data_IF_354298115651
#
_entry.id   IF_354298115651
#
_cell.length_a   1.000
_cell.length_b   1.000
_cell.length_c   1.000
_cell.angle_alpha   90.00
_cell.angle_beta   90.00
_cell.angle_gamma   90.00
#
_symmetry.space_group_name_H-M   'P 1'
#
loop_
_entity.id
_entity.type
_entity.pdbx_description
1 polymer ?
#
# COMPACT_ATOMS: atom_id res chain seq x y z
N UNK A 1 57.45 19.01 8.55
CA UNK A 1 58.13 18.57 6.95
C UNK A 1 56.99 17.54 6.81
N UNK A 2 55.96 17.64 6.34
CA UNK A 2 55.08 18.61 4.86
C UNK A 2 54.28 16.95 4.57
N UNK A 3 53.47 16.90 3.60
CA UNK A 3 51.92 17.39 3.64
C UNK A 3 51.57 16.18 2.79
N UNK A 4 50.05 15.64 2.96
CA UNK A 4 48.98 16.00 2.54
C UNK A 4 47.91 14.58 2.71
N UNK A 5 46.96 14.42 2.99
CA UNK A 5 45.78 13.93 2.48
C UNK A 5 45.13 15.21 1.01
N UNK A 6 44.51 14.65 -0.32
CA UNK A 6 42.83 14.42 -0.25
C UNK A 6 42.41 13.97 -0.78
N UNK A 7 41.03 13.32 0.05
CA UNK A 7 39.34 13.39 -0.64
C UNK A 7 38.88 13.14 -1.87
N UNK A 8 37.97 12.43 -1.69
CA UNK A 8 36.43 12.02 -2.48
C UNK A 8 36.68 12.52 -3.73
N UNK A 9 36.26 11.08 -4.78
CA UNK A 9 35.65 12.00 -6.16
C UNK A 9 34.90 10.89 -6.62
N UNK A 10 33.58 10.67 -6.09
CA UNK A 10 31.97 10.22 -6.68
C UNK A 10 32.33 11.11 -8.50
N UNK A 11 32.40 9.99 -9.31
CA UNK A 11 32.14 10.42 -10.97
C UNK A 11 32.76 9.56 -11.33
N UNK A 12 31.26 8.58 -12.11
CA UNK A 12 30.92 8.52 -13.74
C UNK A 12 31.78 7.78 -14.11
N UNK A 13 31.59 6.16 -14.20
CA UNK A 13 31.65 5.37 -15.25
C UNK A 13 30.55 4.37 -15.88
N UNK A 14 30.07 5.39 -16.79
CA UNK A 14 28.85 5.38 -17.95
C UNK A 14 29.40 4.90 -18.92
N UNK A 15 29.81 3.52 -19.32
CA UNK A 15 30.25 3.55 -20.67
C UNK A 15 28.87 2.07 -21.36
N UNK A 16 28.15 2.90 -21.83
CA UNK A 16 27.46 2.18 -23.02
C UNK A 16 27.52 0.59 -23.79
N UNK A 17 26.82 -0.30 -23.06
CA UNK A 17 26.57 -1.49 -23.98
C UNK A 17 25.54 -1.58 -24.25
N UNK A 18 25.02 -0.82 -25.37
CA UNK A 18 23.96 -1.21 -26.27
C UNK A 18 23.25 -2.39 -27.12
N UNK A 19 22.67 -3.32 -25.97
CA UNK A 19 22.30 -4.64 -26.95
C UNK A 19 21.22 -4.26 -27.37
N UNK A 20 20.83 -4.90 -28.69
CA UNK A 20 19.59 -4.70 -29.18
C UNK A 20 19.09 -5.76 -28.92
N UNK A 21 17.53 -5.76 -27.99
CA UNK A 21 16.89 -6.98 -28.00
C UNK A 21 15.89 -6.49 -28.98
N UNK A 22 14.97 -7.04 -29.93
CA UNK A 22 13.91 -7.25 -30.22
C UNK A 22 12.64 -7.65 -29.46
N UNK A 23 11.65 -6.60 -28.93
CA UNK A 23 10.89 -7.02 -28.10
C UNK A 23 9.97 -7.10 -28.65
N UNK A 24 9.05 -8.42 -29.14
CA UNK A 24 7.44 -8.77 -29.35
C UNK A 24 6.88 -7.98 -28.33
N UNK A 25 6.17 -7.01 -29.02
CA UNK A 25 4.71 -6.36 -28.11
C UNK A 25 3.71 -6.80 -28.77
N UNK A 26 3.43 -8.03 -27.84
CA UNK A 26 1.98 -8.92 -27.59
C UNK A 26 1.16 -7.56 -27.10
N UNK A 27 -0.01 -7.16 -27.42
CA UNK A 27 -1.15 -6.21 -27.12
C UNK A 27 -1.55 -7.11 -26.16
N UNK A 28 -2.11 -6.38 -24.77
CA UNK A 28 -3.04 -6.47 -24.00
C UNK A 28 -4.82 -6.31 -24.40
N UNK A 29 -5.56 -7.57 -24.37
CA UNK A 29 -6.83 -7.25 -24.44
C UNK A 29 -7.13 -6.26 -22.89
N UNK A 30 -8.12 -5.20 -23.87
CA UNK A 30 -8.99 -4.64 -22.98
C UNK A 30 -10.01 -5.47 -21.88
N UNK A 31 -9.99 -5.28 -21.02
CA UNK A 31 -10.92 -6.08 -20.21
C UNK A 31 -11.55 -4.85 -19.05
N UNK A 32 -12.64 -4.24 -19.60
CA UNK A 32 -13.91 -3.11 -19.12
C UNK A 32 -13.99 -3.36 -17.86
N UNK A 33 -13.49 -3.15 -16.95
CA UNK A 33 -14.50 -3.66 -15.46
C UNK A 33 -14.90 -1.80 -14.78
N UNK A 34 -16.85 -1.90 -15.48
CA UNK A 34 -17.67 -0.85 -14.96
C UNK A 34 -17.84 -1.18 -13.65
N UNK A 35 -17.45 0.02 -12.45
CA UNK A 35 -18.00 0.14 -11.51
C UNK A 35 -19.43 1.41 -12.07
N UNK A 36 -20.18 0.77 -10.90
CA UNK A 36 -21.78 1.63 -11.27
C UNK A 36 -21.31 2.91 -10.51
N UNK A 37 -21.31 4.46 -11.50
CA UNK A 37 -20.84 5.59 -10.79
C UNK A 37 -22.13 5.87 -9.71
N UNK A 38 -21.96 5.93 -8.04
CA UNK A 38 -23.05 5.94 -7.50
C UNK A 38 -22.64 8.12 -7.48
N UNK A 39 -23.96 8.57 -7.51
CA UNK A 39 -24.31 9.50 -7.91
C UNK A 39 -24.35 10.22 -7.06
N UNK A 40 -23.45 10.66 -5.94
CA UNK A 40 -23.89 11.67 -4.84
C UNK A 40 -24.47 12.89 -5.28
N UNK A 41 -25.68 13.24 -4.75
CA UNK A 41 -26.59 14.15 -4.79
C UNK A 41 -26.22 15.31 -4.19
N UNK A 42 -25.99 16.22 -4.51
CA UNK A 42 -25.31 17.43 -3.94
C UNK A 42 -26.14 18.24 -2.68
N UNK A 43 -25.96 18.73 -1.49
CA UNK A 43 -27.10 19.26 -0.62
C UNK A 43 -27.82 20.83 -0.66
N UNK A 44 -28.96 20.64 -0.86
CA UNK A 44 -29.80 21.86 -1.89
C UNK A 44 -29.24 22.98 -1.24
N UNK A 45 -29.63 24.10 -2.21
CA UNK A 45 -28.69 25.20 -2.41
C UNK A 45 -30.14 26.11 -1.86
N UNK A 46 -29.62 27.02 -0.69
CA UNK A 46 -30.38 27.67 -0.23
C UNK A 46 -30.62 29.01 -0.80
N UNK A 47 -32.01 29.77 -1.53
CA UNK A 47 -32.17 30.27 -2.24
C UNK A 47 -31.42 31.43 -1.34
N UNK A 48 -31.14 32.22 -2.58
CA UNK A 48 -30.58 33.61 -2.30
C UNK A 48 -31.94 34.68 -1.90
N UNK A 49 -32.13 35.75 -1.04
CA UNK A 49 -32.89 36.49 -0.84
C UNK A 49 -33.59 37.21 -1.83
N UNK A 50 -34.80 37.48 -1.76
CA UNK A 50 -35.39 38.47 -2.64
C UNK A 50 -35.28 39.48 -2.71
N UNK A 51 -35.24 40.28 -3.85
CA UNK A 51 -34.48 41.72 -4.03
C UNK A 51 -35.26 42.74 -3.45
N UNK A 52 -34.73 43.73 -2.77
CA UNK A 52 -36.19 45.00 -2.41
C UNK A 52 -36.74 45.60 -2.93
N UNK A 53 -38.28 45.84 -3.27
CA UNK A 53 -38.41 47.04 -3.99
C UNK A 53 -38.27 48.31 -4.22
N UNK A 54 -38.39 48.35 -5.14
CA UNK A 54 -38.04 49.73 -5.81
C UNK A 54 -39.35 50.44 -5.19
N UNK A 55 -38.60 51.94 -4.49
CA UNK A 55 -39.80 52.83 -3.88
C UNK A 55 -40.00 54.05 -5.30
N UNK A 56 -41.44 53.90 -5.05
CA UNK A 56 -41.91 54.70 -6.38
C UNK A 56 -41.73 56.25 -6.31
N UNK A 57 -41.67 56.75 -7.36
CA UNK A 57 -41.04 58.31 -7.72
C UNK A 57 -42.06 59.09 -6.73
N UNK A 58 -41.40 59.91 -6.87
CA UNK A 58 -42.19 61.35 -5.70
C UNK A 58 -42.77 62.08 -6.78
N UNK A 59 -44.27 61.88 -6.36
CA UNK A 59 -45.33 62.86 -6.94
C UNK A 59 -44.75 64.40 -7.37
N UNK A 60 -45.18 64.87 -8.77
CA UNK A 60 -44.54 66.15 -9.15
C UNK A 60 -45.11 67.32 -8.36
N UNK A 61 -44.89 68.38 -8.34
CA UNK A 61 -45.68 69.65 -7.40
C UNK A 61 -46.59 70.37 -8.88
N UNK A 62 -47.63 70.33 -8.30
CA UNK A 62 -48.72 71.50 -9.52
C UNK A 62 -48.13 72.76 -9.28
N UNK A 63 -48.26 73.41 -10.36
CA UNK A 63 -48.17 75.00 -10.63
C UNK A 63 -49.65 75.48 -9.99
N UNK A 64 -49.40 76.80 -9.74
CA UNK A 64 -50.54 77.06 -9.42
C UNK A 64 -50.85 78.66 -10.57
N UNK A 65 -51.86 78.03 -10.32
CA UNK A 65 -53.29 79.35 -11.60
C UNK A 65 -53.65 80.50 -10.73
N UNK A 66 -53.22 81.90 -11.59
CA UNK A 66 -53.64 83.03 -11.44
C UNK A 66 -55.32 83.10 -11.40
N UNK A 67 -56.02 83.81 -9.77
CA UNK A 67 -56.38 85.05 -10.09
C UNK A 67 -58.02 85.57 -8.98
N UNK A 68 -57.20 86.03 -8.16
CA UNK A 68 -58.08 87.50 -7.29
C UNK A 68 -59.61 86.59 -6.47
N UNK A 69 -59.46 86.67 -5.54
CA UNK A 69 -60.83 87.37 -4.22
C UNK A 69 -60.76 87.02 -3.74
N UNK A 70 -60.02 88.45 -2.80
CA UNK A 70 -60.57 88.79 -1.16
C UNK A 70 -59.59 88.53 -0.27
N UNK A 71 -59.18 89.45 0.68
CA UNK A 71 -57.58 89.56 1.77
C UNK A 71 -57.97 88.61 2.59
N UNK A 72 -56.93 87.10 2.71
CA UNK A 72 -56.56 86.19 3.54
C UNK A 72 -56.05 87.34 4.63
N UNK A 73 -56.09 86.87 6.22
CA UNK A 73 -55.59 87.25 6.86
C UNK A 73 -53.57 87.00 7.30
N UNK A 74 -53.06 87.74 8.01
CA UNK A 74 -51.77 87.84 7.98
C UNK A 74 -50.90 86.42 7.57
N UNK A 75 -50.49 86.04 7.09
CA UNK A 75 -49.79 84.65 7.21
C UNK A 75 -48.97 84.58 8.24
N UNK A 76 -49.20 82.94 8.95
CA UNK A 76 -48.30 82.64 10.13
C UNK A 76 -47.00 82.58 9.54
N UNK A 77 -45.81 82.75 10.07
CA UNK A 77 -44.59 82.39 9.78
C UNK A 77 -44.65 81.19 9.32
N UNK A 78 -43.91 81.06 8.23
CA UNK A 78 -43.28 79.70 7.50
C UNK A 78 -42.43 79.21 8.41
N UNK A 79 -42.62 77.90 9.32
CA UNK A 79 -42.10 77.18 10.02
C UNK A 79 -40.47 77.00 8.91
N UNK A 80 -39.14 76.87 9.92
CA UNK A 80 -38.00 76.77 9.77
C UNK A 80 -38.10 75.18 9.10
N UNK A 81 -37.00 75.37 7.47
CA UNK A 81 -37.12 73.74 6.52
C UNK A 81 -36.85 72.82 7.57
N UNK A 82 -37.51 71.32 7.74
CA UNK A 82 -37.03 70.48 8.75
C UNK A 82 -35.95 69.82 8.64
N UNK A 83 -34.90 69.83 9.14
CA UNK A 83 -33.44 69.54 9.26
C UNK A 83 -33.38 68.12 8.47
N UNK A 84 -32.57 68.47 7.59
CA UNK A 84 -31.98 67.31 6.46
C UNK A 84 -31.54 66.14 7.64
N UNK A 85 -32.21 65.23 7.17
CA UNK A 85 -31.89 63.48 8.10
C UNK A 85 -30.44 63.24 7.91
N UNK A 86 -29.69 62.53 9.07
CA UNK A 86 -28.20 61.81 9.47
C UNK A 86 -28.52 61.25 8.42
N UNK A 87 -27.24 60.68 8.23
CA UNK A 87 -26.68 60.15 7.13
C UNK A 87 -26.61 58.43 7.74
N UNK A 88 -27.04 57.85 6.98
CA UNK A 88 -27.29 56.55 7.68
C UNK A 88 -25.99 55.55 8.22
N UNK A 89 -26.04 54.98 8.89
CA UNK A 89 -25.01 54.31 9.44
C UNK A 89 -24.33 53.42 8.76
N UNK A 90 -23.06 53.78 8.29
CA UNK A 90 -21.93 53.31 7.43
C UNK A 90 -21.97 51.60 7.99
N UNK A 91 -22.47 50.30 6.32
CA UNK A 91 -22.72 49.22 7.09
C UNK A 91 -21.45 49.05 7.75
N UNK A 92 -21.49 48.03 8.21
CA UNK A 92 -20.28 46.93 9.50
C UNK A 92 -19.58 46.44 8.17
N UNK A 93 -18.04 46.84 8.65
CA UNK A 93 -16.70 46.13 7.53
C UNK A 93 -16.96 44.27 7.58
N UNK A 94 -17.11 43.84 6.40
CA UNK A 94 -17.20 42.52 5.84
C UNK A 94 -15.81 41.84 7.07
N UNK A 95 -15.71 40.86 7.58
CA UNK A 95 -14.59 39.69 8.40
C UNK A 95 -13.85 39.50 7.45
N UNK A 96 -12.71 39.95 8.20
CA UNK A 96 -11.32 39.55 7.16
C UNK A 96 -11.14 37.95 7.17
N UNK A 97 -11.45 37.16 5.49
CA UNK A 97 -11.38 36.04 5.28
C UNK A 97 -10.04 35.32 5.85
N UNK A 98 -10.04 34.25 6.49
CA UNK A 98 -9.59 33.42 7.40
C UNK A 98 -8.16 33.15 6.42
N UNK A 99 -6.84 32.94 6.86
CA UNK A 99 -5.42 32.70 6.75
C UNK A 99 -5.69 31.30 5.93
N UNK A 100 -4.97 31.29 4.77
CA UNK A 100 -4.74 30.16 4.03
C UNK A 100 -3.70 29.75 4.54
N UNK A 101 -2.98 28.04 4.69
CA UNK A 101 -1.98 27.56 5.13
C UNK A 101 -1.99 27.68 6.61
N UNK A 102 -2.97 26.41 7.28
CA UNK A 102 -2.44 25.66 8.46
C UNK A 102 -2.53 24.34 8.26
N UNK A 103 -3.50 23.25 7.43
CA UNK A 103 -3.57 21.96 6.88
C UNK A 103 -2.25 21.75 6.24
N UNK A 104 -1.41 22.44 5.84
CA UNK A 104 -0.08 22.16 5.20
C UNK A 104 0.72 21.58 6.55
N UNK A 105 0.80 22.50 7.31
CA UNK A 105 1.61 22.08 8.72
C UNK A 105 1.35 20.64 9.32
N UNK A 106 0.10 21.01 9.74
CA UNK A 106 -0.65 19.95 10.57
C UNK A 106 -0.48 18.83 9.42
N UNK A 107 -0.56 18.55 8.51
CA UNK A 107 -0.04 17.36 7.63
C UNK A 107 1.43 17.13 7.69
N UNK A 108 2.09 17.76 7.67
CA UNK A 108 3.32 17.42 7.55
C UNK A 108 3.87 17.05 9.03
N UNK A 109 3.34 17.66 10.04
CA UNK A 109 4.14 17.20 11.37
C UNK A 109 3.25 15.76 11.45
N UNK A 110 2.28 15.35 10.83
CA UNK A 110 1.59 13.73 10.80
C UNK A 110 2.69 13.06 9.60
N UNK A 111 2.79 13.59 8.83
CA UNK A 111 3.86 12.97 7.76
C UNK A 111 5.40 12.45 8.50
N UNK A 112 5.35 13.43 9.01
CA UNK A 112 6.78 13.13 10.23
C UNK A 112 7.17 12.33 11.11
N UNK A 113 5.19 12.82 12.31
CA UNK A 113 5.09 11.29 13.29
C UNK A 113 5.17 9.93 12.60
N UNK A 114 4.42 9.65 11.44
CA UNK A 114 4.30 8.53 10.69
C UNK A 114 5.75 7.84 10.51
N UNK A 115 6.76 8.75 9.53
CA UNK A 115 7.80 8.54 9.47
C UNK A 115 8.63 7.71 10.41
N UNK A 116 8.62 8.74 11.66
CA UNK A 116 9.36 8.44 12.78
C UNK A 116 8.96 7.16 13.43
N UNK A 117 7.32 6.67 13.14
CA UNK A 117 7.28 5.60 14.14
C UNK A 117 7.36 4.18 12.89
N UNK A 118 7.52 4.54 11.68
CA UNK A 118 8.19 3.25 10.96
C UNK A 118 9.19 3.14 11.09
N UNK A 119 10.04 4.26 11.10
CA UNK A 119 11.77 3.93 11.65
C UNK A 119 11.43 3.69 13.14
N UNK A 120 10.98 3.86 14.01
CA UNK A 120 10.88 2.42 15.12
C UNK A 120 10.36 1.42 15.41
N UNK A 121 9.21 1.05 14.71
CA UNK A 121 8.91 -0.35 13.90
C UNK A 121 9.91 -1.30 13.59
N UNK A 122 10.90 -0.47 12.25
CA UNK A 122 11.53 -0.89 11.69
C UNK A 122 13.33 -1.52 12.07
N UNK A 123 13.51 -0.56 13.48
CA UNK A 123 14.31 -1.15 14.63
C UNK A 123 13.69 -1.84 15.78
N UNK A 124 12.13 -2.19 15.95
CA UNK A 124 12.19 -2.87 16.53
C UNK A 124 12.24 -4.32 15.54
N UNK A 125 11.61 -4.54 14.69
CA UNK A 125 11.35 -5.59 13.65
C UNK A 125 12.42 -6.03 13.72
N UNK A 126 13.78 -5.70 13.22
CA UNK A 126 15.31 -6.14 13.73
C UNK A 126 15.86 -6.68 14.79
N UNK A 127 14.75 -6.16 15.95
CA UNK A 127 15.70 -6.97 16.96
C UNK A 127 15.15 -8.17 17.08
N UNK A 128 13.23 -8.36 16.54
CA UNK A 128 12.98 -9.81 16.47
C UNK A 128 13.65 -10.67 15.64
N UNK A 129 13.94 -9.78 14.28
CA UNK A 129 14.49 -10.76 12.87
C UNK A 129 16.19 -11.66 13.85
N UNK A 130 16.66 -10.53 14.68
CA UNK A 130 17.81 -11.04 15.16
C UNK A 130 18.06 -12.36 16.02
N UNK A 131 16.81 -11.78 17.21
CA UNK A 131 16.58 -13.35 17.96
C UNK A 131 15.69 -14.75 16.93
N UNK A 132 15.49 -14.22 15.85
CA UNK A 132 15.15 -15.16 14.87
C UNK A 132 16.23 -16.48 14.54
N UNK A 133 16.80 -15.34 14.31
CA UNK A 133 18.58 -16.04 13.61
C UNK A 133 18.72 -17.20 14.30
N UNK A 134 18.50 -17.12 15.74
CA UNK A 134 18.78 -18.22 17.06
C UNK A 134 17.93 -19.35 16.95
N UNK A 135 16.90 -19.28 16.22
CA UNK A 135 15.77 -19.84 15.86
C UNK A 135 15.67 -20.82 14.61
N UNK A 136 15.47 -22.26 14.07
CA UNK A 136 15.97 -22.17 12.81
C UNK A 136 14.53 -22.39 11.91
N UNK A 137 14.90 -21.19 11.27
CA UNK A 137 13.82 -19.68 10.65
C UNK A 137 14.60 -19.40 9.64
N UNK A 138 14.40 -19.22 8.44
CA UNK A 138 14.90 -18.71 7.40
C UNK A 138 13.68 -17.72 6.74
N UNK A 139 13.96 -16.61 6.12
CA UNK A 139 13.02 -15.68 5.50
C UNK A 139 13.48 -15.56 3.89
N UNK A 140 12.34 -16.07 2.80
CA UNK A 140 13.14 -15.43 1.95
C UNK A 140 11.68 -14.58 0.95
N UNK A 141 12.18 -13.63 0.47
CA UNK A 141 10.90 -12.95 0.01
C UNK A 141 9.60 -12.73 0.54
N UNK A 142 8.76 -13.56 0.18
CA UNK A 142 7.31 -13.16 1.10
C UNK A 142 7.25 -15.05 1.65
N UNK A 143 8.20 -16.05 1.40
CA UNK A 143 8.22 -17.04 2.12
C UNK A 143 9.21 -16.82 3.75
N UNK A 144 8.41 -17.99 4.53
CA UNK A 144 9.17 -18.30 5.69
C UNK A 144 9.74 -19.56 5.90
N UNK A 145 10.70 -20.36 6.01
CA UNK A 145 11.25 -21.44 6.17
C UNK A 145 10.93 -22.00 7.80
N UNK A 146 10.65 -22.91 8.50
CA UNK A 146 10.75 -22.93 9.52
C UNK A 146 11.08 -24.74 9.92
N UNK A 147 12.46 -24.80 10.98
CA UNK A 147 12.67 -26.03 11.06
C UNK A 147 11.63 -26.42 12.05
N UNK A 148 10.72 -27.29 12.22
CA UNK A 148 10.26 -28.16 13.41
C UNK A 148 11.05 -28.39 13.87
N UNK A 149 12.57 -29.39 13.78
CA UNK A 149 13.06 -30.40 15.01
C UNK A 149 12.87 -31.56 14.93
N UNK A 150 11.70 -31.62 14.68
CA UNK A 150 11.02 -32.79 14.53
C UNK A 150 11.32 -34.14 13.20
N UNK A 151 11.69 -34.93 13.34
CA UNK A 151 12.26 -35.92 12.48
C UNK A 151 10.89 -37.21 12.40
N UNK A 152 10.01 -37.32 10.86
CA UNK A 152 8.48 -38.10 11.13
C UNK A 152 8.86 -38.49 9.79
N UNK A 153 7.21 -38.96 9.69
CA UNK A 153 6.86 -39.37 7.94
C UNK A 153 6.80 -38.69 7.50
N UNK A 154 6.52 -38.79 6.02
CA UNK A 154 5.73 -37.79 5.12
C UNK A 154 4.49 -37.05 5.62
N UNK A 155 3.86 -38.32 5.92
CA UNK A 155 2.22 -38.00 5.85
C UNK A 155 2.26 -37.37 7.68
N UNK A 156 2.82 -37.49 8.35
CA UNK A 156 3.02 -36.86 9.58
C UNK A 156 3.40 -35.23 9.70
N UNK A 157 4.26 -35.36 8.30
CA UNK A 157 4.91 -33.78 7.87
C UNK A 157 4.09 -32.87 7.73
N UNK A 158 3.21 -33.69 6.54
CA UNK A 158 2.33 -32.79 6.07
C UNK A 158 1.14 -32.27 6.81
N UNK A 159 0.69 -33.01 7.52
CA UNK A 159 -0.11 -33.10 8.60
C UNK A 159 0.52 -32.20 9.98
N UNK A 160 1.60 -31.98 10.40
CA UNK A 160 2.39 -31.46 11.06
C UNK A 160 2.46 -29.61 11.00
N UNK A 161 2.68 -29.58 9.59
CA UNK A 161 2.79 -28.12 9.13
C UNK A 161 1.02 -27.57 8.57
N UNK A 162 0.15 -28.97 8.32
CA UNK A 162 -1.23 -28.14 8.53
C UNK A 162 -1.86 -27.58 9.19
N UNK A 163 -1.27 -28.17 10.63
CA UNK A 163 -1.71 -27.84 12.08
C UNK A 163 -1.64 -26.85 12.27
N UNK A 164 -0.41 -26.05 11.72
CA UNK A 164 0.18 -24.92 11.74
C UNK A 164 -0.49 -24.13 10.72
N UNK A 165 -0.92 -24.23 10.06
CA UNK A 165 -1.74 -23.41 8.83
C UNK A 165 -0.81 -23.17 7.57
N UNK A 166 -0.12 -23.97 7.74
CA UNK A 166 0.87 -24.15 6.53
C UNK A 166 1.01 -25.45 5.80
N UNK A 167 2.07 -25.51 4.75
CA UNK A 167 3.06 -26.57 4.44
C UNK A 167 3.92 -27.09 4.26
N UNK A 168 4.57 -28.66 3.98
CA UNK A 168 5.92 -28.69 3.90
C UNK A 168 6.75 -27.92 3.00
N UNK A 169 7.68 -27.38 2.98
CA UNK A 169 8.82 -26.78 2.58
C UNK A 169 8.89 -27.36 0.94
N UNK A 170 8.65 -26.08 0.08
CA UNK A 170 8.62 -26.53 -1.45
C UNK A 170 9.44 -25.40 -2.31
N UNK A 171 10.50 -25.49 -1.88
CA UNK A 171 11.65 -24.27 -2.98
C UNK A 171 11.20 -24.56 -4.30
N UNK A 172 11.06 -23.41 -5.29
CA UNK A 172 10.79 -22.74 -6.24
C UNK A 172 11.55 -22.07 -7.20
N UNK A 173 12.70 -22.15 -6.13
CA UNK A 173 14.27 -21.31 -6.93
C UNK A 173 15.09 -22.25 -6.12
N UNK A 174 16.08 -21.48 -6.60
CA UNK A 174 17.75 -21.59 -6.27
C UNK A 174 18.19 -20.83 -4.72
N UNK A 175 17.74 -19.46 -4.65
CA UNK A 175 18.03 -19.12 -3.19
C UNK A 175 16.61 -19.55 -2.17
N UNK A 176 15.22 -20.10 -2.55
CA UNK A 176 14.61 -20.70 -1.58
C UNK A 176 15.17 -22.47 -1.13
N UNK A 177 16.18 -22.79 -2.78
CA UNK A 177 16.84 -24.25 -2.05
C UNK A 177 17.53 -24.02 -0.40
N UNK A 178 18.63 -22.49 -1.43
CA UNK A 178 19.76 -22.77 -0.33
C UNK A 178 19.04 -22.00 1.34
N UNK A 179 17.88 -21.69 1.40
CA UNK A 179 17.18 -21.24 2.35
C UNK A 179 16.75 -22.59 3.31
N UNK A 180 16.01 -23.35 2.43
CA UNK A 180 16.07 -24.60 3.17
C UNK A 180 16.99 -25.46 3.83
N UNK A 181 17.98 -25.57 2.73
CA UNK A 181 19.23 -26.39 3.12
C UNK A 181 20.07 -26.07 4.19
N UNK A 182 19.88 -24.50 4.69
CA UNK A 182 20.97 -23.75 5.73
C UNK A 182 19.91 -24.21 6.98
N UNK A 183 19.07 -25.01 6.94
CA UNK A 183 17.85 -25.28 8.03
C UNK A 183 18.50 -26.91 8.76
N UNK A 184 19.06 -27.94 7.60
CA UNK A 184 19.22 -28.85 7.85
C UNK A 184 20.67 -29.09 8.38
N UNK A 185 20.91 -30.14 8.99
CA UNK A 185 22.06 -30.37 10.17
C UNK A 185 22.95 -31.07 9.60
N UNK A 186 24.29 -30.53 9.15
CA UNK A 186 25.19 -31.78 8.88
C UNK A 186 24.66 -33.42 8.78
N UNK A 187 24.92 -34.36 7.42
CA UNK A 187 24.27 -35.23 7.62
C UNK A 187 22.87 -35.95 7.82
N UNK A 188 21.96 -34.68 7.34
CA UNK A 188 21.01 -34.99 7.94
C UNK A 188 20.13 -34.55 6.67
N UNK A 189 18.62 -34.81 6.29
CA UNK A 189 17.75 -34.63 4.89
C UNK A 189 16.61 -34.05 6.02
N UNK A 190 15.62 -33.46 4.77
CA UNK A 190 14.26 -32.94 5.28
C UNK A 190 13.09 -33.18 4.28
N UNK A 191 11.87 -33.55 4.76
CA UNK A 191 11.28 -33.47 3.04
C UNK A 191 10.87 -32.38 3.01
N UNK A 192 10.92 -32.45 1.62
CA UNK A 192 9.76 -31.34 0.83
C UNK A 192 8.36 -31.62 0.50
N UNK A 193 7.58 -30.26 0.32
CA UNK A 193 6.35 -31.18 -0.75
C UNK A 193 6.38 -31.05 -1.53
N UNK A 194 6.88 -31.96 -2.26
CA UNK A 194 7.31 -32.61 -3.56
C UNK A 194 7.16 -33.89 -3.52
N UNK A 195 6.13 -35.04 -4.32
CA UNK A 195 6.15 -36.59 -4.42
C UNK A 195 5.31 -36.26 -5.67
N UNK A 196 5.80 -37.74 -6.10
CA UNK A 196 4.83 -38.38 -7.29
C UNK A 196 3.69 -39.60 -7.38
N UNK A 197 3.33 -39.69 -5.75
CA UNK A 197 2.32 -40.76 -5.06
C UNK A 197 1.26 -40.34 -5.88
N UNK A 198 0.49 -39.75 -6.77
CA UNK A 198 -0.04 -39.73 -8.06
C UNK A 198 0.21 -40.22 -9.12
N UNK A 199 1.27 -39.99 -9.54
CA UNK A 199 1.37 -40.21 -10.91
C UNK A 199 3.40 -40.51 -11.25
N UNK A 200 3.61 -41.34 -10.79
CA UNK A 200 4.58 -42.33 -10.82
C UNK A 200 5.81 -41.20 -12.17
N UNK A 201 6.63 -41.11 -11.41
CA UNK A 201 7.99 -40.38 -12.73
C UNK A 201 7.38 -38.88 -12.62
N UNK A 202 6.01 -38.06 -12.02
CA UNK A 202 5.76 -37.34 -12.42
C UNK A 202 5.89 -36.58 -11.02
N UNK A 203 6.73 -35.66 -10.58
CA UNK A 203 6.79 -34.95 -9.20
C UNK A 203 5.67 -33.33 -9.13
N UNK A 204 5.24 -33.69 -8.44
CA UNK A 204 4.16 -32.35 -8.37
C UNK A 204 4.35 -31.74 -6.74
N UNK A 205 4.23 -30.36 -7.10
CA UNK A 205 3.95 -29.95 -5.76
C UNK A 205 2.60 -30.31 -4.50
N UNK A 206 2.62 -30.61 -3.72
CA UNK A 206 1.64 -30.65 -2.66
C UNK A 206 0.26 -30.11 -3.09
N UNK A 207 0.15 -28.85 -3.63
CA UNK A 207 -0.47 -27.75 -3.62
C UNK A 207 -1.46 -28.28 -5.24
N UNK A 208 -0.89 -29.09 -5.87
CA UNK A 208 -0.94 -29.31 -7.09
C UNK A 208 -0.53 -29.01 -8.71
N UNK A 209 0.19 -28.22 -8.59
CA UNK A 209 1.18 -27.33 -9.23
C UNK A 209 2.16 -28.69 -10.18
N UNK A 210 2.49 -28.33 -10.98
CA UNK A 210 3.81 -28.85 -11.70
C UNK A 210 5.32 -28.79 -10.99
N UNK A 211 6.04 -29.31 -10.59
CA UNK A 211 7.48 -28.59 -10.23
C UNK A 211 8.08 -28.04 -11.63
N UNK A 212 8.56 -26.82 -11.03
CA UNK A 212 9.01 -25.92 -11.72
C UNK A 212 10.66 -25.67 -11.67
N UNK A 213 10.97 -26.02 -10.44
CA UNK A 213 12.41 -25.89 -10.52
C UNK A 213 12.70 -27.23 -9.46
N UNK A 214 13.47 -27.98 -9.93
CA UNK A 214 14.52 -29.22 -9.01
C UNK A 214 16.34 -29.23 -9.41
N UNK A 215 16.46 -29.42 -7.79
CA UNK A 215 18.03 -29.59 -7.44
C UNK A 215 18.18 -30.90 -7.39
N UNK A 216 17.93 -32.02 -8.21
CA UNK A 216 17.89 -33.63 -7.86
C UNK A 216 19.47 -33.63 -8.25
N UNK A 217 19.91 -34.68 -7.14
CA UNK A 217 21.69 -35.17 -7.12
C UNK A 217 21.39 -35.92 -8.67
N UNK A 218 22.77 -36.17 -8.70
CA UNK A 218 22.62 -36.80 -10.30
C UNK A 218 22.20 -38.72 -10.27
N UNK A 219 21.59 -38.96 -10.77
CA UNK A 219 21.20 -40.33 -11.10
C UNK A 219 19.74 -40.41 -10.47
N UNK A 220 19.13 -38.91 -9.91
CA UNK A 220 17.74 -39.11 -8.89
C UNK A 220 16.84 -38.19 -9.82
N UNK A 221 15.54 -37.84 -10.13
CA UNK A 221 15.17 -39.87 -9.31
C UNK A 221 15.18 -40.90 -9.56
N UNK A 222 15.50 -42.32 -8.71
CA UNK A 222 15.44 -43.11 -9.53
C UNK A 222 14.49 -44.10 -9.09
N UNK A 223 13.76 -44.13 -8.07
CA UNK A 223 12.17 -45.03 -7.52
C UNK A 223 13.03 -46.01 -6.93
N UNK A 224 14.02 -45.70 -6.72
CA UNK A 224 14.33 -47.50 -5.91
C UNK A 224 13.89 -47.99 -4.90
N UNK A 225 12.79 -48.89 -4.84
CA UNK A 225 11.69 -49.73 -4.05
C UNK A 225 10.48 -48.93 -4.24
N UNK A 226 10.27 -48.52 -4.87
CA UNK A 226 8.99 -47.62 -4.57
C UNK A 226 9.09 -46.19 -4.30
N UNK A 227 9.65 -45.04 -4.49
CA UNK A 227 10.06 -43.94 -3.70
C UNK A 227 9.57 -43.10 -4.17
N UNK A 228 8.46 -42.52 -3.20
CA UNK A 228 7.45 -41.42 -3.56
C UNK A 228 7.48 -40.33 -3.42
N UNK A 229 8.20 -39.58 -2.41
CA UNK A 229 8.90 -38.34 -1.62
C UNK A 229 9.90 -38.23 -2.43
N UNK A 230 10.21 -36.89 -1.95
CA UNK A 230 11.08 -35.75 -2.46
C UNK A 230 11.75 -35.83 -1.28
N UNK A 231 13.31 -35.57 -0.88
CA UNK A 231 14.01 -34.77 0.16
C UNK A 231 14.92 -34.26 -0.36
N UNK A 232 15.16 -33.15 0.62
CA UNK A 232 16.68 -32.27 0.33
C UNK A 232 17.68 -33.02 1.33
N UNK A 233 18.44 -33.05 0.77
CA UNK A 233 20.31 -33.04 1.75
C UNK A 233 20.68 -32.09 2.00
N UNK A 234 21.48 -31.77 3.24
CA UNK A 234 22.48 -30.78 3.99
C UNK A 234 23.61 -30.41 2.58
N UNK A 235 23.47 -30.97 1.32
CA UNK A 235 24.26 -30.74 0.46
C UNK A 235 23.41 -29.77 -0.57
N UNK A 236 21.92 -29.75 -0.16
CA UNK A 236 21.03 -28.86 -0.96
C UNK A 236 20.44 -29.50 -2.58
N UNK A 237 20.91 -31.11 -2.51
CA UNK A 237 20.55 -31.73 -3.64
C UNK A 237 19.45 -32.52 -3.17
N UNK A 238 18.73 -33.33 -3.47
CA UNK A 238 17.16 -34.12 -3.49
C UNK A 238 17.60 -35.23 -4.31
N UNK A 239 16.29 -36.24 -3.21
CA UNK A 239 16.75 -37.22 -3.04
C UNK A 239 15.12 -37.64 -3.28
N UNK A 240 14.77 -38.61 -4.01
CA UNK A 240 13.95 -39.52 -3.81
C UNK A 240 13.41 -40.47 -2.74
N UNK A 241 12.81 -41.12 -1.87
CA UNK A 241 12.71 -41.69 -1.12
C UNK A 241 11.46 -42.30 -0.19
N UNK A 242 11.58 -43.40 0.28
CA UNK A 242 10.15 -43.98 0.67
C UNK A 242 9.75 -42.92 1.70
N UNK A 243 8.44 -42.65 1.73
CA UNK A 243 7.37 -41.91 2.44
C UNK A 243 7.84 -42.04 4.01
N UNK A 244 7.72 -43.10 4.38
CA UNK A 244 7.42 -43.63 5.35
C UNK A 244 8.78 -43.73 6.28
N UNK A 245 9.61 -43.20 5.41
CA UNK A 245 11.12 -43.07 5.85
C UNK A 245 10.54 -41.89 7.15
N UNK A 246 10.97 -42.68 8.71
CA UNK A 246 10.61 -41.70 9.44
C UNK A 246 11.88 -40.85 10.33
N UNK A 247 12.94 -40.63 9.81
CA UNK A 247 14.35 -40.08 10.25
C UNK A 247 14.62 -39.24 9.07
N UNK A 248 13.43 -38.26 8.72
CA UNK A 248 13.64 -37.34 7.75
C UNK A 248 13.35 -35.84 8.15
N UNK A 249 13.42 -35.22 8.82
CA UNK A 249 13.43 -33.39 8.94
C UNK A 249 12.23 -32.81 8.94
N UNK A 250 11.38 -32.68 9.37
CA UNK A 250 9.86 -31.45 8.79
C UNK A 250 10.55 -29.94 9.20
N UNK A 251 10.62 -29.88 7.46
CA UNK A 251 10.23 -28.37 7.54
C UNK A 251 9.24 -27.65 6.98
N UNK A 252 8.57 -26.32 7.69
CA UNK A 252 7.47 -26.01 6.99
C UNK A 252 7.89 -24.89 6.19
N UNK A 253 6.71 -24.66 5.36
CA UNK A 253 6.80 -23.27 4.25
C UNK A 253 5.37 -22.47 4.64
N UNK A 254 6.05 -21.08 4.91
CA UNK A 254 4.67 -20.10 5.73
C UNK A 254 4.62 -18.88 4.81
#
# INVERSE_FOLDING_TARGET
MTLLQPSNAFILWLSLLMVPSSVNMDKPEEKTYSCPVIQCSAPAVIGLPGRDGRDGPKGEKGEPGEELRGPPGFPGKVGPPGLKGDLGPQGVKGEKGERGIVVADDLQRKVTALETKIQVLEAELNKYKQALILKKIKSIGKKIFVSTGKEDTFANGKSLCEKAGSILASPRNEAENTAVKDLIAPSKQAYIGISDEQTEGRFMYLNGGAVTYSNWKDGEPNNLKNEDCAVIQDSGKWNDVNCLSSNVLIICEF
#
